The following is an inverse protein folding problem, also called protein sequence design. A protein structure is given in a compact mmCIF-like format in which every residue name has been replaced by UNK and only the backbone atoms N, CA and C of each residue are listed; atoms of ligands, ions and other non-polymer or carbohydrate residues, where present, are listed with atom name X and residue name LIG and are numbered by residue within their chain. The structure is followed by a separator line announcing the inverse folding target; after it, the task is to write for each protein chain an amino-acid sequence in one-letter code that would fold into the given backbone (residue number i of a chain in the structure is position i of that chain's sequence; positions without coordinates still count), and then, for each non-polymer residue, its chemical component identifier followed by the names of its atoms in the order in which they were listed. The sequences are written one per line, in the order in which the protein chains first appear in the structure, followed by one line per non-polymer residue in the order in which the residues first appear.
data_IF_373453035040
#
_entry.id   IF_373453035040
#
_cell.length_a   1.000
_cell.length_b   1.000
_cell.length_c   1.000
_cell.angle_alpha   90.00
_cell.angle_beta   90.00
_cell.angle_gamma   90.00
#
_symmetry.space_group_name_H-M   'P 1'
#
loop_
_entity.id
_entity.type
_entity.pdbx_description
1 polymer ?
#
# COMPACT_ATOMS: atom_id res chain seq x y z
N UNK A 1 26.34 -14.98 -32.85
CA UNK A 1 25.82 -13.63 -32.65
C UNK A 1 24.63 -13.92 -31.58
N UNK A 2 24.62 -13.65 -30.58
CA UNK A 2 23.44 -13.27 -29.46
C UNK A 2 23.87 -11.52 -29.80
N UNK A 3 22.53 -11.09 -29.87
CA UNK A 3 22.19 -9.58 -29.72
C UNK A 3 21.55 -10.15 -28.30
N UNK A 4 22.43 -9.04 -27.48
CA UNK A 4 21.93 -8.82 -26.13
C UNK A 4 20.69 -7.84 -26.45
N UNK A 5 19.44 -8.56 -26.58
CA UNK A 5 18.61 -7.45 -26.35
C UNK A 5 17.90 -7.28 -24.82
N UNK A 6 19.14 -6.92 -24.26
CA UNK A 6 18.23 -5.68 -23.25
C UNK A 6 17.12 -5.17 -23.49
N UNK A 7 16.14 -5.59 -23.50
CA UNK A 7 15.34 -5.20 -23.58
C UNK A 7 14.87 -3.42 -22.66
N UNK A 8 14.79 -3.03 -23.39
CA UNK A 8 14.75 -1.27 -22.97
C UNK A 8 13.20 -1.47 -22.36
N UNK A 9 13.59 -1.74 -21.00
CA UNK A 9 11.83 -1.86 -20.57
C UNK A 9 11.66 -0.19 -19.49
N UNK A 10 10.92 0.09 -20.03
CA UNK A 10 10.48 1.81 -19.65
C UNK A 10 10.29 1.46 -18.79
N UNK A 11 11.12 2.53 -17.62
CA UNK A 11 10.29 2.95 -15.94
C UNK A 11 8.55 2.76 -16.04
N UNK A 12 8.24 2.43 -15.58
CA UNK A 12 6.46 2.23 -14.94
C UNK A 12 6.20 3.05 -14.22
N UNK A 13 5.31 4.39 -14.47
CA UNK A 13 4.99 5.11 -13.02
C UNK A 13 3.57 4.77 -12.08
N UNK A 14 3.74 4.95 -10.93
CA UNK A 14 2.89 4.65 -9.68
C UNK A 14 1.66 6.36 -9.90
N UNK A 15 0.58 5.45 -11.04
CA UNK A 15 -0.36 7.10 -11.08
C UNK A 15 -1.06 7.35 -10.39
N UNK A 16 -1.57 6.10 -9.23
CA UNK A 16 -2.95 6.16 -8.40
C UNK A 16 -2.27 6.90 -7.30
N UNK A 17 -3.00 7.73 -6.95
CA UNK A 17 -2.84 9.15 -5.63
C UNK A 17 -3.17 8.15 -4.21
N UNK A 18 -2.68 8.47 -3.19
CA UNK A 18 -2.85 7.74 -2.00
C UNK A 18 -4.02 7.96 -1.89
N UNK A 19 -4.61 6.94 -1.11
CA UNK A 19 -6.09 7.36 -0.23
C UNK A 19 -5.74 7.82 1.34
N UNK A 20 -5.70 8.79 1.71
CA UNK A 20 -5.92 9.23 3.27
C UNK A 20 -6.52 10.40 3.59
N UNK A 21 -6.52 10.67 4.67
CA UNK A 21 -7.24 12.11 5.28
C UNK A 21 -6.11 12.35 6.50
N UNK A 22 -6.77 13.22 7.63
CA UNK A 22 -6.04 13.42 8.57
C UNK A 22 -6.53 12.80 9.93
N UNK A 23 -7.51 12.01 9.22
CA UNK A 23 -8.23 10.87 10.38
C UNK A 23 -7.54 9.18 10.27
N UNK A 24 -6.61 9.51 8.92
CA UNK A 24 -6.13 8.34 9.40
C UNK A 24 -5.40 7.55 9.87
N UNK A 25 -5.20 6.01 10.54
CA UNK A 25 -4.60 5.76 11.52
C UNK A 25 -3.64 5.10 11.17
N UNK A 26 -4.30 3.99 10.13
CA UNK A 26 -3.61 2.90 9.81
C UNK A 26 -3.19 3.09 8.47
N UNK A 27 -2.08 2.79 7.71
CA UNK A 27 -1.73 2.89 6.36
C UNK A 27 -1.28 1.55 5.97
N UNK A 28 -2.00 1.14 5.17
CA UNK A 28 -1.79 -0.11 4.21
C UNK A 28 -0.83 0.11 3.15
N UNK A 29 0.27 -0.33 2.93
CA UNK A 29 1.26 -0.44 1.80
C UNK A 29 1.57 -1.93 1.09
N UNK A 30 0.88 -1.58 0.12
CA UNK A 30 1.38 -2.69 -1.22
C UNK A 30 2.60 -2.34 -1.73
N UNK A 31 3.02 -3.20 -2.63
CA UNK A 31 4.07 -2.90 -3.69
C UNK A 31 4.00 -2.05 -4.85
N UNK A 32 3.51 -2.05 -5.38
CA UNK A 32 3.12 -1.16 -6.88
C UNK A 32 1.94 -1.84 -7.36
N UNK A 33 1.34 -1.29 -8.10
CA UNK A 33 -0.08 -1.63 -8.61
C UNK A 33 0.10 -2.80 -9.33
N UNK A 34 -1.11 -3.56 -9.92
CA UNK A 34 -0.96 -4.67 -10.76
C UNK A 34 -1.11 -3.83 -12.30
N UNK A 35 -1.28 -4.69 -13.25
CA UNK A 35 -1.54 -3.98 -14.45
C UNK A 35 -3.29 -3.87 -14.31
N UNK A 36 -4.20 -4.75 -13.82
CA UNK A 36 -5.34 -4.20 -13.79
C UNK A 36 -5.53 -3.48 -12.68
N UNK A 37 -5.11 -2.55 -11.83
CA UNK A 37 -5.00 -1.53 -10.96
C UNK A 37 -4.77 -0.46 -12.04
N UNK A 38 -3.51 -0.19 -12.54
CA UNK A 38 -2.87 0.40 -13.49
C UNK A 38 -4.37 0.64 -14.08
N UNK A 39 -4.87 -0.69 -14.96
CA UNK A 39 -5.38 0.24 -16.32
C UNK A 39 -7.07 0.95 -15.71
N UNK A 40 -7.31 0.24 -14.88
CA UNK A 40 -8.68 0.84 -13.64
C UNK A 40 -8.14 1.88 -12.86
N UNK A 41 -7.22 2.63 -12.34
CA UNK A 41 -6.89 3.83 -12.12
C UNK A 41 -6.94 3.44 -10.88
N UNK A 42 -7.19 2.30 -9.58
CA UNK A 42 -6.89 2.49 -8.64
C UNK A 42 -6.59 1.11 -7.86
N UNK A 43 -6.38 0.58 -6.64
CA UNK A 43 -5.57 0.03 -6.20
C UNK A 43 -6.74 -1.32 -5.71
N UNK A 44 -5.75 -2.79 -5.71
CA UNK A 44 -6.42 -4.13 -5.82
C UNK A 44 -7.76 -3.71 -6.99
N UNK A 45 -7.29 -3.44 -8.35
CA UNK A 45 -8.23 -3.64 -9.07
C UNK A 45 -8.83 -4.95 -9.81
N UNK A 46 -7.61 -5.79 -9.45
CA UNK A 46 -8.11 -7.30 -10.22
C UNK A 46 -9.70 -7.25 -9.71
N UNK A 47 -10.09 -8.46 -10.50
CA UNK A 47 -11.56 -8.70 -10.30
C UNK A 47 -11.82 -9.73 -8.80
N UNK A 48 -10.28 -10.63 -9.34
CA UNK A 48 -10.00 -11.99 -8.57
C UNK A 48 -9.24 -11.39 -7.16
N UNK A 49 -8.98 -10.67 -7.16
CA UNK A 49 -8.18 -9.59 -5.87
C UNK A 49 -9.02 -9.77 -4.64
N UNK A 50 -8.76 -10.18 -3.88
CA UNK A 50 -9.56 -10.71 -2.13
C UNK A 50 -9.66 -9.56 -1.59
N UNK A 51 -8.75 -8.37 -1.88
CA UNK A 51 -8.26 -7.52 -1.16
C UNK A 51 -9.79 -6.49 -0.28
N UNK A 52 -10.59 -6.34 -0.98
CA UNK A 52 -11.80 -5.50 -0.67
C UNK A 52 -12.81 -6.42 0.07
N UNK A 53 -13.11 -8.21 -0.55
CA UNK A 53 -13.85 -8.57 0.07
C UNK A 53 -13.13 -8.81 1.63
N UNK A 54 -11.89 -8.77 1.81
CA UNK A 54 -11.02 -9.56 3.11
C UNK A 54 -11.67 -8.17 3.76
N UNK A 55 -10.84 -7.38 3.33
CA UNK A 55 -11.46 -6.03 4.33
C UNK A 55 -12.66 -5.68 4.46
N UNK A 56 -13.63 -5.84 3.92
CA UNK A 56 -15.30 -5.28 4.35
C UNK A 56 -15.53 -6.39 5.09
N UNK A 57 -15.11 -7.85 5.50
CA UNK A 57 -15.54 -9.22 6.08
C UNK A 57 -15.09 -8.71 7.68
N UNK A 58 -13.94 -7.86 7.56
CA UNK A 58 -13.13 -7.49 9.10
C UNK A 58 -13.71 -6.51 9.53
N UNK A 59 -14.27 -5.70 8.56
CA UNK A 59 -15.05 -4.17 9.18
C UNK A 59 -16.37 -4.51 9.37
N UNK A 60 -16.25 -5.76 8.47
CA UNK A 60 -18.32 -6.24 8.76
C UNK A 60 -19.19 -4.96 8.09
N UNK A 61 -18.87 -5.17 6.86
CA UNK A 61 -19.61 -3.92 6.22
C UNK A 61 -19.79 -4.37 4.91
N UNK A 62 -20.84 -4.03 4.15
CA UNK A 62 -20.70 -4.57 2.24
C UNK A 62 -19.60 -4.30 1.57
N UNK A 63 -19.26 -5.16 0.75
CA UNK A 63 -17.89 -5.39 0.00
C UNK A 63 -18.12 -3.81 -0.95
N UNK A 64 -17.11 -3.37 -1.06
CA UNK A 64 -17.49 -1.83 -1.74
C UNK A 64 -17.20 -2.49 -3.32
N UNK A 65 -18.28 -1.44 -3.89
CA UNK A 65 -17.79 -2.06 -6.05
C UNK A 65 -17.09 -0.61 -6.59
N UNK A 66 -17.84 0.25 -6.18
CA UNK A 66 -16.83 1.08 -6.66
C UNK A 66 -16.30 2.50 -6.59
N UNK A 67 -15.31 3.27 -6.82
CA UNK A 67 -14.02 4.02 -6.13
C UNK A 67 -14.76 4.53 -4.76
N UNK A 68 -15.21 5.32 -5.24
CA UNK A 68 -16.10 5.96 -4.05
C UNK A 68 -16.24 5.28 -3.05
N UNK A 69 -17.32 4.02 -3.05
CA UNK A 69 -17.20 2.80 -2.08
C UNK A 69 -16.30 2.86 -1.28
N UNK A 70 -15.02 2.43 -2.37
CA UNK A 70 -14.12 2.01 -1.65
C UNK A 70 -12.80 2.76 -0.88
N UNK A 71 -13.34 4.45 -1.28
CA UNK A 71 -12.49 5.26 -0.71
C UNK A 71 -13.40 5.59 1.20
N UNK A 72 -14.82 5.50 0.53
CA UNK A 72 -15.72 6.07 1.75
C UNK A 72 -15.47 4.48 3.18
N UNK A 73 -15.11 3.48 2.71
CA UNK A 73 -15.04 2.53 3.78
C UNK A 73 -13.49 2.56 4.43
N UNK A 74 -12.30 3.01 3.36
CA UNK A 74 -11.48 3.28 4.31
C UNK A 74 -11.20 4.71 5.00
N UNK A 75 -11.60 5.86 4.41
CA UNK A 75 -11.55 6.83 5.10
C UNK A 75 -12.29 6.99 6.31
N UNK A 76 -13.54 6.41 6.20
CA UNK A 76 -14.62 6.04 7.61
C UNK A 76 -14.33 4.99 8.78
N UNK A 77 -12.94 3.94 8.36
CA UNK A 77 -12.38 3.70 9.41
C UNK A 77 -11.25 3.59 9.42
N UNK A 78 -10.44 4.62 9.29
CA UNK A 78 -9.55 6.13 9.54
C UNK A 78 -8.39 5.23 8.91
N UNK A 79 -8.65 4.03 7.55
CA UNK A 79 -7.47 3.34 7.25
C UNK A 79 -7.06 4.41 5.64
N UNK A 80 -5.35 4.18 5.52
CA UNK A 80 -5.14 4.93 4.74
C UNK A 80 -4.23 3.97 3.50
N UNK A 81 -4.68 4.26 2.27
CA UNK A 81 -3.78 3.35 1.39
C UNK A 81 -2.64 3.71 0.35
N UNK A 82 -1.69 3.07 0.07
CA UNK A 82 -0.67 3.40 -0.99
C UNK A 82 -0.26 2.36 -0.95
N UNK A 83 1.28 2.77 -1.86
CA UNK A 83 2.43 1.53 -2.14
C UNK A 83 3.74 1.99 -2.12
N UNK A 84 4.63 1.22 -1.83
CA UNK A 84 6.19 1.26 -1.68
C UNK A 84 6.60 2.13 -2.49
N UNK A 85 6.37 1.89 -3.80
CA UNK A 85 6.99 1.80 -5.18
C UNK A 85 6.48 3.24 -5.81
N UNK A 86 7.13 4.26 -6.18
CA UNK A 86 6.52 5.21 -6.93
C UNK A 86 7.20 4.94 -8.35
N UNK A 87 8.44 4.29 -8.80
CA UNK A 87 8.32 4.07 -10.30
C UNK A 87 9.13 2.79 -9.67
N UNK A 88 9.62 2.15 -11.38
CA UNK A 88 10.25 0.51 -11.14
C UNK A 88 10.18 0.34 -12.68
N UNK A 89 11.49 -0.81 -13.24
CA UNK A 89 10.91 -1.66 -14.24
C UNK A 89 10.50 -2.65 -13.90
N UNK A 90 9.51 -3.10 -14.20
CA UNK A 90 8.34 -4.63 -13.91
C UNK A 90 8.01 -5.09 -15.05
N UNK A 91 7.76 -6.51 -15.08
CA UNK A 91 7.49 -7.21 -16.28
C UNK A 91 6.04 -7.82 -15.95
N UNK A 92 4.65 -7.02 -16.37
CA UNK A 92 3.41 -7.47 -16.18
C UNK A 92 3.04 -7.21 -14.64
N UNK A 93 2.76 -7.64 -14.38
CA UNK A 93 2.78 -7.75 -12.57
C UNK A 93 3.17 -8.42 -11.29
N UNK A 94 4.67 -9.25 -12.18
CA UNK A 94 5.64 -9.70 -11.61
C UNK A 94 6.70 -9.21 -10.73
N UNK A 95 6.00 -9.48 -9.23
CA UNK A 95 7.01 -9.02 -7.90
C UNK A 95 8.51 -9.18 -8.23
N UNK A 96 8.49 -10.36 -8.54
CA UNK A 96 10.24 -11.02 -9.19
C UNK A 96 10.77 -10.79 -10.14
N UNK A 97 10.05 -9.18 -11.12
CA UNK A 97 10.81 -8.95 -11.92
C UNK A 97 10.69 -7.26 -11.44
N UNK A 98 10.56 -6.73 -10.48
CA UNK A 98 10.73 -5.40 -10.15
C UNK A 98 12.06 -4.91 -9.72
N UNK A 99 12.29 -4.27 -10.82
CA UNK A 99 14.38 -3.50 -10.79
C UNK A 99 14.11 -2.14 -10.53
N UNK A 100 15.16 -1.42 -10.35
CA UNK A 100 15.33 0.40 -10.80
C UNK A 100 14.19 0.56 -9.65
N UNK A 101 13.87 0.39 -8.45
CA UNK A 101 13.34 0.83 -7.93
C UNK A 101 13.23 2.14 -6.94
N UNK A 102 12.24 3.38 -7.08
CA UNK A 102 12.00 4.77 -6.43
C UNK A 102 11.18 4.57 -5.80
N UNK A 103 11.31 4.63 -4.37
CA UNK A 103 10.24 4.58 -3.36
C UNK A 103 9.47 6.04 -3.34
N UNK A 104 8.09 6.11 -2.78
CA UNK A 104 7.64 6.82 -2.96
C UNK A 104 7.71 7.54 -1.69
N UNK A 105 7.63 8.59 -1.55
CA UNK A 105 7.66 10.07 -0.20
C UNK A 105 6.61 10.00 0.52
N UNK A 106 6.68 9.06 1.85
CA UNK A 106 5.35 9.22 2.43
C UNK A 106 5.59 10.32 3.52
N UNK A 107 5.99 11.47 3.17
CA UNK A 107 6.40 12.64 3.99
C UNK A 107 5.13 13.46 4.36
N UNK A 108 4.53 13.60 3.12
CA UNK A 108 2.84 14.45 3.00
C UNK A 108 2.06 13.53 3.57
N UNK A 109 1.50 12.02 3.71
CA UNK A 109 0.96 11.25 4.43
C UNK A 109 1.10 11.53 5.87
N UNK A 110 2.11 11.48 6.61
CA UNK A 110 2.88 11.11 8.30
C UNK A 110 2.87 12.30 8.29
N UNK A 111 2.58 14.18 7.84
CA UNK A 111 2.76 14.83 8.02
C UNK A 111 0.69 15.67 8.11
N UNK A 112 0.57 15.10 7.40
CA UNK A 112 -1.20 15.09 7.33
C UNK A 112 -2.27 14.09 8.35
N UNK A 113 -1.82 12.90 8.39
CA UNK A 113 -1.72 12.02 9.37
C UNK A 113 -1.36 11.49 10.90
N UNK A 114 -1.68 11.48 11.81
CA UNK A 114 -1.24 10.37 12.53
C UNK A 114 -1.10 9.28 12.80
N UNK A 115 -0.81 8.50 11.56
CA UNK A 115 -0.44 7.31 11.34
C UNK A 115 0.31 6.39 12.48
N UNK A 116 -0.24 5.58 12.95
CA UNK A 116 0.02 4.68 14.05
C UNK A 116 0.88 3.39 14.08
N UNK A 117 -0.16 2.79 12.84
CA UNK A 117 0.64 1.48 12.15
C UNK A 117 0.60 1.71 11.04
N UNK A 118 1.51 0.84 10.07
CA UNK A 118 1.87 0.56 9.04
C UNK A 118 2.14 -1.12 8.51
N UNK A 119 1.25 -0.80 7.49
CA UNK A 119 0.57 -2.84 7.43
C UNK A 119 1.38 -3.03 5.89
N UNK A 120 2.43 -3.62 5.75
CA UNK A 120 3.14 -3.87 4.38
C UNK A 120 2.00 -5.29 4.24
N UNK A 121 1.68 -4.96 2.96
CA UNK A 121 0.39 -6.36 2.79
C UNK A 121 1.33 -7.31 1.68
N UNK A 122 1.83 -8.14 2.30
CA UNK A 122 2.45 -9.14 1.58
C UNK A 122 4.25 -9.21 1.77
N UNK A 123 4.74 -10.29 1.26
CA UNK A 123 6.17 -10.07 1.73
C UNK A 123 7.30 -9.31 1.37
N UNK A 124 7.00 -9.07 -0.25
CA UNK A 124 7.18 -8.30 -0.71
C UNK A 124 7.18 -6.71 -0.77
N UNK A 125 6.12 -6.25 -0.20
CA UNK A 125 6.00 -4.78 0.08
C UNK A 125 6.46 -4.59 1.65
N UNK A 126 6.83 -5.76 2.60
CA UNK A 126 7.52 -5.35 3.71
C UNK A 126 9.05 -5.26 3.29
N UNK A 127 9.55 -6.78 2.44
CA UNK A 127 11.07 -6.19 1.76
C UNK A 127 11.27 -4.88 1.16
N UNK A 128 10.55 -4.31 0.36
CA UNK A 128 10.68 -3.21 -0.55
C UNK A 128 11.13 -1.95 0.78
N UNK A 129 9.81 -2.16 2.04
CA UNK A 129 9.81 -0.79 2.63
C UNK A 129 10.70 -0.85 3.79
N UNK A 130 11.50 -2.67 4.12
CA UNK A 130 12.80 -2.21 4.98
C UNK A 130 14.06 -1.88 3.86
N UNK A 131 14.14 -2.31 2.60
CA UNK A 131 14.96 -2.01 2.07
C UNK A 131 14.95 -0.30 1.62
N UNK A 132 13.86 0.61 1.60
CA UNK A 132 13.96 1.96 0.84
C UNK A 132 13.38 2.69 1.49
N UNK A 133 12.31 2.62 2.68
CA UNK A 133 11.86 3.20 3.48
C UNK A 133 12.49 3.42 4.78
N UNK A 134 12.55 2.38 5.55
CA UNK A 134 13.34 2.30 6.84
C UNK A 134 13.34 3.40 8.31
N UNK A 135 14.03 4.79 6.79
CA UNK A 135 14.47 6.04 7.85
C UNK A 135 14.40 7.28 6.71
N UNK A 136 13.08 7.67 6.80
CA UNK A 136 13.06 8.78 6.18
C UNK A 136 13.90 9.93 6.73
N UNK A 137 14.90 10.85 5.89
CA UNK A 137 15.89 12.01 6.62
C UNK A 137 14.70 12.96 7.59
N UNK A 138 15.47 13.17 8.37
CA UNK A 138 14.89 13.96 9.31
C UNK A 138 13.78 13.06 10.45
N UNK A 139 13.68 12.12 10.30
CA UNK A 139 13.05 11.24 11.47
C UNK A 139 13.91 11.40 13.02
N UNK A 140 12.80 12.26 13.95
CA UNK A 140 13.59 12.38 15.15
C UNK A 140 13.35 10.99 16.27
N UNK A 141 14.35 10.45 16.78
CA UNK A 141 13.76 9.44 17.78
C UNK A 141 12.44 9.39 18.90
N UNK A 142 12.20 10.71 18.89
CA UNK A 142 11.50 11.52 19.82
C UNK A 142 10.29 11.24 18.93
N UNK A 143 10.54 11.16 17.93
CA UNK A 143 8.98 11.33 17.23
C UNK A 143 8.23 9.87 17.62
N UNK A 144 6.66 9.35 17.59
CA UNK A 144 5.88 8.29 17.58
C UNK A 144 6.62 7.49 16.49
N UNK A 145 6.79 6.18 16.26
CA UNK A 145 7.13 5.41 15.52
C UNK A 145 6.47 4.68 14.57
N UNK A 146 5.25 4.63 14.01
CA UNK A 146 4.12 3.75 13.56
C UNK A 146 4.96 2.41 13.52
N UNK A 147 4.16 0.88 13.76
CA UNK A 147 4.80 -0.41 13.76
C UNK A 147 4.44 -0.77 12.85
N UNK A 148 5.64 -0.86 12.20
CA UNK A 148 5.96 -1.73 10.86
C UNK A 148 5.33 -3.26 10.90
N UNK A 149 4.55 -3.97 10.34
CA UNK A 149 4.16 -5.23 10.39
C UNK A 149 4.17 -6.08 9.10
N UNK A 150 4.69 -6.90 8.75
CA UNK A 150 4.45 -7.66 7.55
C UNK A 150 2.48 -8.35 7.97
N UNK A 151 1.92 -8.18 6.74
CA UNK A 151 0.62 -8.81 7.27
C UNK A 151 0.34 -10.14 6.50
N UNK A 152 0.36 -10.87 6.97
CA UNK A 152 -0.20 -12.14 6.82
C UNK A 152 -1.37 -13.01 6.98
N UNK A 153 -2.28 -13.33 6.27
CA UNK A 153 -3.68 -13.55 6.10
C UNK A 153 -4.67 -13.57 7.59
N UNK A 154 -4.06 -14.32 8.77
CA UNK A 154 -4.68 -14.34 9.77
C UNK A 154 -4.42 -13.02 11.01
N UNK A 155 -3.33 -12.04 10.25
CA UNK A 155 -2.95 -10.76 11.10
C UNK A 155 -4.59 -9.81 10.95
N UNK A 156 -4.40 -9.62 9.93
CA UNK A 156 -5.96 -8.41 9.68
C UNK A 156 -6.94 -8.35 10.31
N UNK A 157 -7.25 -9.47 10.88
CA UNK A 157 -8.40 -9.28 12.10
C UNK A 157 -8.25 -8.90 13.48
N UNK A 158 -6.45 -9.12 13.62
CA UNK A 158 -5.86 -8.56 15.37
C UNK A 158 -5.85 -6.87 15.30
N UNK A 159 -5.56 -6.66 14.16
CA UNK A 159 -4.67 -5.54 13.80
C UNK A 159 -6.35 -4.27 13.93
N UNK A 160 -6.94 -4.86 13.09
CA UNK A 160 -8.25 -3.89 13.09
C UNK A 160 -9.40 -3.76 14.68
N UNK A 161 -9.32 -5.16 14.84
CA UNK A 161 -10.56 -5.00 16.36
C UNK A 161 -9.85 -4.28 17.29
N UNK A 162 -8.57 -3.66 16.69
CA UNK A 162 -7.90 -2.76 18.15
C UNK A 162 -8.63 -1.23 18.00
N UNK A 163 -9.01 -0.73 16.48
CA UNK A 163 -9.47 0.00 16.27
C UNK A 163 -11.10 0.59 16.69
N UNK A 164 -11.99 -1.10 16.60
CA UNK A 164 -13.29 -0.70 17.52
C UNK A 164 -13.35 -0.09 19.14
N UNK A 165 -12.28 -0.52 19.84
CA UNK A 165 -11.97 -0.38 21.29
C UNK A 165 -11.61 1.08 21.20
N UNK A 166 -11.52 2.02 20.21
CA UNK A 166 -11.03 3.71 20.15
C UNK A 166 -11.85 4.23 19.37
N UNK A 167 -12.90 3.94 18.67
CA UNK A 167 -14.20 4.26 17.92
C UNK A 167 -14.64 5.40 18.65
#
# INVERSE_FOLDING_TARGET
MKTNECSDIQPVLHEIAPVYDENSRILILGSFPSVKSRESGFFYGHPQNRFWKVLAGILDVPVPVTVDEKKKMLLGHHIAVWDVIASCRITGSSDSSIKDVVPNNFEKILSTAKIERICANGATAWKLYEKYVKKPPGWKRXSFHPQVRPMRPGVWSGLLKLERIYX
#
